data_IF_554159280607
#
_entry.id   IF_554159280607
#
_cell.length_a   1.000
_cell.length_b   1.000
_cell.length_c   1.000
_cell.angle_alpha   90.00
_cell.angle_beta   90.00
_cell.angle_gamma   90.00
#
_symmetry.space_group_name_H-M   'P 1'
#
loop_
_entity.id
_entity.type
_entity.pdbx_description
1 polymer ?
#
# COMPACT_ATOMS: atom_id res chain seq x y z
N UNK A 1 2.53 2.68 6.57
CA UNK A 1 1.69 3.72 7.81
C UNK A 1 1.23 4.32 7.00
N UNK A 2 1.87 6.06 5.82
CA UNK A 2 0.95 7.14 5.83
C UNK A 2 0.37 6.60 3.86
N UNK A 3 0.68 5.64 3.68
CA UNK A 3 -0.26 4.78 2.43
C UNK A 3 -1.71 4.69 2.80
N UNK A 4 -1.51 3.53 3.94
CA UNK A 4 -2.77 3.15 4.41
C UNK A 4 -3.79 3.42 4.75
N UNK A 5 -3.08 5.06 5.88
CA UNK A 5 -3.66 6.10 5.99
C UNK A 5 -4.64 6.86 5.05
N UNK A 6 -3.84 7.56 4.10
CA UNK A 6 -4.92 8.02 2.77
C UNK A 6 -5.49 6.39 1.98
N UNK A 7 -5.65 5.85 1.89
CA UNK A 7 -6.04 4.75 1.14
C UNK A 7 -7.46 4.45 2.14
N UNK A 8 -7.38 4.44 3.24
CA UNK A 8 -8.23 4.25 3.85
C UNK A 8 -9.29 5.50 4.67
N UNK A 9 -8.87 7.00 4.23
CA UNK A 9 -9.28 8.07 4.44
C UNK A 9 -10.39 8.03 3.11
N UNK A 10 -9.99 7.83 1.73
CA UNK A 10 -10.38 7.80 0.51
C UNK A 10 -11.81 6.79 0.41
N UNK A 11 -11.73 5.69 1.15
CA UNK A 11 -12.24 4.67 1.37
C UNK A 11 -13.55 5.37 1.88
N UNK A 12 -13.03 6.01 3.24
CA UNK A 12 -14.68 6.46 3.98
C UNK A 12 -15.01 7.72 2.95
N UNK A 13 -13.87 8.25 2.37
CA UNK A 13 -15.04 9.35 1.26
C UNK A 13 -15.74 9.01 0.36
N UNK A 14 -15.70 8.02 -0.25
CA UNK A 14 -16.56 7.32 -1.06
C UNK A 14 -17.62 6.59 -0.05
N UNK A 15 -17.27 6.10 1.07
CA UNK A 15 -18.99 5.57 1.37
C UNK A 15 -19.72 7.13 2.39
N UNK A 16 -19.16 8.51 2.07
CA UNK A 16 -19.85 9.66 2.55
C UNK A 16 -19.94 9.95 4.34
N UNK A 17 -18.61 9.49 4.97
CA UNK A 17 -18.38 9.34 6.03
C UNK A 17 -17.29 9.94 6.83
N UNK A 18 -17.45 11.82 6.01
CA UNK A 18 -16.64 13.35 6.14
C UNK A 18 -15.73 13.44 7.35
N UNK A 19 -16.07 12.77 8.49
CA UNK A 19 -15.98 12.44 9.62
C UNK A 19 -14.29 11.95 10.04
N UNK A 20 -14.56 10.88 9.52
CA UNK A 20 -13.51 9.50 9.20
C UNK A 20 -12.24 9.55 8.33
N UNK A 21 -12.57 10.28 7.53
CA UNK A 21 -12.28 10.76 6.24
C UNK A 21 -11.01 11.71 6.70
N UNK A 22 -11.71 12.68 7.30
CA UNK A 22 -10.46 13.56 7.94
C UNK A 22 -9.81 13.43 8.66
N UNK A 23 -10.18 12.50 10.05
CA UNK A 23 -9.17 12.12 10.85
C UNK A 23 -8.18 10.75 10.03
N UNK A 24 -8.57 10.24 9.45
CA UNK A 24 -7.14 9.38 8.38
C UNK A 24 -5.87 10.70 8.38
N UNK A 25 -7.04 11.71 7.30
CA UNK A 25 -5.61 12.24 6.88
C UNK A 25 -5.01 12.95 8.20
N UNK A 26 -5.71 13.26 9.49
CA UNK A 26 -4.96 14.37 10.53
C UNK A 26 -3.90 13.21 11.40
N UNK A 27 -4.07 11.99 11.20
CA UNK A 27 -3.49 10.83 11.43
C UNK A 27 -2.10 10.90 10.39
N UNK A 28 -2.49 11.08 9.50
CA UNK A 28 -1.58 10.95 8.22
C UNK A 28 -0.23 11.62 8.48
N UNK A 29 -0.55 12.91 9.10
CA UNK A 29 0.34 14.27 9.25
C UNK A 29 1.50 14.16 9.75
N UNK A 30 1.28 13.77 11.39
CA UNK A 30 2.19 12.92 11.87
C UNK A 30 3.75 12.89 11.39
N UNK A 31 2.94 11.36 10.42
CA UNK A 31 3.85 10.41 9.63
C UNK A 31 4.79 11.34 8.66
N UNK A 32 3.99 11.86 7.79
CA UNK A 32 4.59 12.93 6.91
C UNK A 32 5.96 13.90 7.67
N UNK A 33 5.49 14.01 8.60
CA UNK A 33 6.82 14.89 9.16
C UNK A 33 7.66 14.24 9.69
N UNK A 34 7.82 13.14 10.20
CA UNK A 34 8.36 12.21 10.20
C UNK A 34 9.28 11.49 9.13
N UNK A 35 8.54 11.49 8.32
CA UNK A 35 9.25 11.03 6.71
C UNK A 35 10.46 12.45 6.67
N UNK A 36 9.56 13.57 6.16
CA UNK A 36 10.67 14.97 5.90
C UNK A 36 11.64 14.82 7.31
N UNK A 37 11.18 14.68 8.53
CA UNK A 37 12.40 15.02 9.34
C UNK A 37 13.49 13.95 9.22
N UNK A 38 13.38 12.68 8.94
CA UNK A 38 14.49 11.72 8.20
C UNK A 38 15.31 11.86 7.11
N UNK A 39 14.38 12.28 6.26
CA UNK A 39 14.69 12.26 4.75
C UNK A 39 14.84 13.45 3.72
N UNK A 40 14.23 14.33 4.25
CA UNK A 40 13.76 16.21 3.85
C UNK A 40 13.37 16.35 2.80
N UNK A 41 12.01 15.33 2.88
CA UNK A 41 10.92 15.26 2.09
C UNK A 41 9.92 14.99 2.47
N UNK A 42 8.81 14.96 2.07
CA UNK A 42 7.35 14.35 2.43
C UNK A 42 7.15 12.97 1.36
N UNK A 43 7.25 13.01 0.35
CA UNK A 43 6.50 12.19 -0.55
C UNK A 43 7.86 12.02 -1.48
N UNK A 44 8.72 12.33 -1.95
CA UNK A 44 9.62 11.68 -2.47
C UNK A 44 10.90 11.74 -2.24
N UNK A 45 11.14 10.63 -1.27
CA UNK A 45 12.41 10.35 -0.55
C UNK A 45 13.13 9.65 -1.50
N UNK A 46 14.12 10.80 -1.66
CA UNK A 46 15.88 10.19 -2.36
C UNK A 46 16.67 9.52 -1.47
N UNK A 47 16.42 8.91 -0.14
CA UNK A 47 16.87 8.22 1.03
C UNK A 47 17.75 7.12 0.28
N UNK A 48 17.15 6.13 -0.27
CA UNK A 48 17.70 4.88 -0.50
C UNK A 48 18.12 5.32 -2.16
N UNK A 49 19.62 4.52 -1.68
CA UNK A 49 20.46 4.62 -3.07
C UNK A 49 21.59 3.59 -3.31
N UNK A 50 22.07 3.34 -4.26
CA UNK A 50 22.34 2.47 -4.83
C UNK A 50 24.10 2.51 -3.82
N UNK A 51 23.80 0.94 -2.98
CA UNK A 51 25.11 0.90 -2.07
C UNK A 51 24.67 1.42 -0.37
N UNK A 52 23.21 1.69 -0.48
CA UNK A 52 22.99 1.97 1.17
C UNK A 52 22.09 2.70 0.94
N UNK A 53 22.46 4.11 1.84
CA UNK A 53 21.21 5.42 1.68
C UNK A 53 22.19 6.41 1.84
N UNK A 54 21.77 7.59 1.45
CA UNK A 54 22.08 8.92 1.41
C UNK A 54 23.07 9.57 2.64
N UNK A 55 22.21 9.81 3.67
CA UNK A 55 22.62 10.02 5.02
C UNK A 55 22.27 9.12 6.40
N UNK A 56 22.86 9.27 7.75
CA UNK A 56 22.56 8.48 8.22
C UNK A 56 21.51 9.18 9.05
N UNK A 57 20.67 8.52 10.04
CA UNK A 57 19.56 8.41 10.83
C UNK A 57 20.05 9.11 12.25
N UNK A 58 20.04 10.39 12.44
CA UNK A 58 20.92 10.91 13.65
C UNK A 58 20.08 10.53 14.80
N UNK A 59 20.62 10.16 15.92
CA UNK A 59 19.81 9.66 17.19
C UNK A 59 18.46 11.01 18.03
N UNK A 60 18.92 12.25 17.43
CA UNK A 60 17.64 13.08 17.66
C UNK A 60 16.69 13.66 16.67
N UNK A 61 16.49 12.56 15.68
CA UNK A 61 15.30 12.58 14.78
C UNK A 61 14.85 11.47 15.07
N UNK A 62 15.82 10.22 15.24
CA UNK A 62 15.22 8.78 15.62
C UNK A 62 14.32 9.26 17.00
N UNK A 63 14.95 9.70 17.81
CA UNK A 63 13.62 9.90 18.87
C UNK A 63 12.02 11.21 19.06
N UNK A 64 12.47 11.69 18.01
CA UNK A 64 11.50 12.88 17.55
C UNK A 64 10.70 11.52 16.91
N UNK A 65 10.96 10.67 15.80
CA UNK A 65 9.89 9.96 15.45
C UNK A 65 9.19 9.31 16.14
N UNK A 66 10.09 8.60 17.04
CA UNK A 66 9.78 7.19 18.44
C UNK A 66 8.48 8.36 19.31
N UNK A 67 8.36 9.21 19.50
CA UNK A 67 7.66 10.36 20.21
C UNK A 67 6.41 10.06 18.97
N UNK A 68 6.81 10.85 17.88
CA UNK A 68 5.56 10.61 16.99
C UNK A 68 4.86 9.34 17.10
N UNK A 69 5.81 7.97 16.80
CA UNK A 69 4.97 6.79 16.87
C UNK A 69 4.31 6.33 17.85
N UNK A 70 4.61 6.87 18.93
CA UNK A 70 3.73 6.56 20.41
C UNK A 70 2.91 7.29 20.60
N UNK A 71 3.20 9.37 20.36
CA UNK A 71 1.43 9.62 19.92
C UNK A 71 0.30 8.88 19.19
N UNK A 72 0.63 8.24 18.24
CA UNK A 72 -0.14 7.71 17.01
C UNK A 72 -0.22 6.36 17.74
N UNK A 73 0.32 5.76 18.26
CA UNK A 73 -0.50 4.44 19.10
C UNK A 73 -1.49 4.72 20.03
N UNK A 74 -0.99 6.22 20.64
CA UNK A 74 -2.14 6.23 22.13
C UNK A 74 -3.33 6.99 21.36
N UNK A 75 -3.49 7.35 20.31
CA UNK A 75 -4.21 8.36 19.81
C UNK A 75 -4.93 7.43 18.29
N UNK A 76 -4.77 6.40 17.77
CA UNK A 76 -5.10 5.52 16.89
C UNK A 76 -6.16 4.83 17.57
N UNK A 77 -5.96 4.08 18.52
CA UNK A 77 -7.59 2.89 18.28
C UNK A 77 -8.94 3.28 17.97
N UNK A 78 -8.92 4.58 18.94
CA UNK A 78 -10.36 5.32 19.19
C UNK A 78 -10.66 5.41 17.78
N UNK A 79 -10.04 5.78 16.61
CA UNK A 79 -10.81 5.79 15.58
C UNK A 79 -10.97 4.36 14.58
N UNK A 80 -10.46 3.21 15.32
CA UNK A 80 -10.14 2.16 14.79
C UNK A 80 -11.82 1.39 15.18
N UNK A 81 -12.06 1.67 16.60
CA UNK A 81 -13.33 1.33 17.25
C UNK A 81 -14.65 2.06 16.73
N UNK A 82 -14.02 3.60 16.27
CA UNK A 82 -15.47 4.14 15.62
C UNK A 82 -15.56 3.67 14.49
N UNK A 83 -14.81 3.07 13.57
CA UNK A 83 -15.21 1.90 12.66
C UNK A 83 -15.60 0.81 12.96
N UNK A 84 -15.20 -0.18 13.38
CA UNK A 84 -16.04 -1.31 14.13
C UNK A 84 -17.07 -1.65 14.68
N UNK A 85 -17.57 0.01 15.44
CA UNK A 85 -18.67 -0.12 16.77
C UNK A 85 -19.99 0.88 15.60
N UNK A 86 -19.32 1.42 14.43
CA UNK A 86 -20.16 2.41 13.83
C UNK A 86 -21.65 1.47 12.65
N UNK A 87 -22.63 1.12 13.06
CA UNK A 87 -23.83 0.29 12.57
C UNK A 87 -23.46 0.57 11.03
N UNK A 88 -23.69 1.94 10.84
CA UNK A 88 -23.75 2.68 9.22
C UNK A 88 -22.26 2.11 8.09
N UNK A 89 -21.45 2.19 8.80
CA UNK A 89 -20.29 1.65 8.54
C UNK A 89 -19.75 0.33 8.13
N UNK A 90 -20.07 -0.38 9.22
CA UNK A 90 -20.86 -2.03 9.32
C UNK A 90 -21.81 -2.57 7.95
N UNK A 91 -22.83 -1.60 7.40
CA UNK A 91 -23.72 -1.66 6.35
C UNK A 91 -22.80 -1.68 5.10
N UNK A 92 -22.23 -0.22 5.37
CA UNK A 92 -21.24 0.14 3.79
C UNK A 92 -20.28 -0.69 3.65
N UNK A 93 -19.93 -1.85 4.65
CA UNK A 93 -18.43 -2.10 4.05
C UNK A 93 -18.84 -3.94 4.13
N UNK A 94 -19.44 -4.45 4.96
CA UNK A 94 -19.51 -5.98 5.17
C UNK A 94 -20.46 -7.01 4.17
N UNK A 95 -19.25 -7.89 3.81
CA UNK A 95 -20.49 -7.82 2.83
C UNK A 95 -20.57 -7.28 0.81
N UNK A 96 -19.84 -6.46 0.95
CA UNK A 96 -19.45 -5.89 0.18
C UNK A 96 -18.47 -5.60 -0.65
N UNK A 97 -19.01 -5.95 -2.41
CA UNK A 97 -17.72 -5.95 -2.93
C UNK A 97 -16.83 -7.14 -2.71
N UNK A 98 -17.22 -8.27 -2.41
CA UNK A 98 -16.92 -9.61 -1.80
C UNK A 98 -15.98 -10.08 -3.23
N UNK A 99 -14.91 -10.53 -3.01
CA UNK A 99 -13.94 -11.66 -3.42
C UNK A 99 -13.70 -12.99 -2.48
N UNK A 100 -14.10 -14.24 -3.29
CA UNK A 100 -13.22 -15.52 -2.39
C UNK A 100 -11.83 -15.32 -2.73
N UNK A 101 -11.39 -16.40 -1.55
CA UNK A 101 -9.95 -16.88 -1.83
C UNK A 101 -9.47 -17.36 -3.24
N UNK A 102 -10.35 -17.52 -3.66
CA UNK A 102 -10.27 -18.86 -4.56
C UNK A 102 -10.22 -17.81 -6.22
N UNK A 103 -10.81 -16.57 -6.19
CA UNK A 103 -10.85 -15.69 -7.12
C UNK A 103 -9.65 -15.02 -6.93
N UNK A 104 -9.37 -14.53 -5.89
CA UNK A 104 -8.02 -13.67 -5.14
C UNK A 104 -6.72 -14.38 -5.73
N UNK A 105 -6.89 -15.22 -5.78
CA UNK A 105 -5.78 -16.51 -5.94
C UNK A 105 -5.55 -16.30 -7.72
N UNK A 106 -6.53 -17.02 -8.53
CA UNK A 106 -6.59 -16.56 -9.77
C UNK A 106 -6.79 -15.17 -10.49
N UNK A 107 -6.80 -14.33 -10.06
CA UNK A 107 -6.63 -12.65 -10.43
C UNK A 107 -5.49 -12.67 -10.20
N UNK A 108 -4.69 -13.17 -9.14
CA UNK A 108 -3.38 -12.78 -8.62
C UNK A 108 -2.88 -11.56 -7.87
N UNK A 109 -4.42 -11.30 -6.91
CA UNK A 109 -4.30 -10.35 -6.02
C UNK A 109 -3.31 -10.50 -5.35
N UNK A 110 -2.69 -9.12 -4.78
CA UNK A 110 -1.56 -8.72 -3.95
C UNK A 110 -1.78 -7.76 -2.80
N UNK A 111 -1.15 -7.91 -1.74
CA UNK A 111 -1.03 -6.47 -0.33
C UNK A 111 -2.19 -6.99 0.11
N UNK A 112 -2.65 -5.72 0.84
CA UNK A 112 -4.24 -5.76 1.50
C UNK A 112 -5.60 -6.11 0.84
N UNK A 113 -5.22 -6.45 -0.67
CA UNK A 113 -7.01 -6.89 -1.10
C UNK A 113 -6.61 -8.36 -1.18
N UNK A 114 -5.09 -9.19 -1.18
CA UNK A 114 -5.29 -10.31 -1.47
C UNK A 114 -5.44 -10.77 0.04
N UNK A 115 -4.74 -10.05 1.08
CA UNK A 115 -4.21 -10.32 2.16
C UNK A 115 -6.04 -10.53 3.20
N UNK A 116 -6.63 -9.52 2.67
CA UNK A 116 -8.33 -9.42 2.85
C UNK A 116 -8.95 -10.52 2.64
N UNK A 117 -8.66 -11.15 1.94
CA UNK A 117 -9.03 -12.28 0.98
C UNK A 117 -8.97 -13.75 1.03
N UNK A 118 -7.90 -13.60 2.16
CA UNK A 118 -7.51 -15.08 2.89
C UNK A 118 -6.08 -15.92 2.55
N UNK A 119 -5.58 -14.64 1.61
CA UNK A 119 -3.84 -14.49 1.04
C UNK A 119 -3.24 -14.29 2.08
N UNK A 120 -2.47 -15.33 2.66
CA UNK A 120 -1.67 -15.30 3.93
C UNK A 120 -0.04 -15.30 3.23
N UNK A 121 0.25 -14.07 2.57
CA UNK A 121 1.26 -13.50 1.27
C UNK A 121 1.75 -12.09 1.79
N UNK A 122 3.02 -12.39 2.25
CA UNK A 122 3.49 -11.15 2.17
C UNK A 122 5.23 -11.13 1.43
N UNK A 123 5.80 -10.84 1.21
CA UNK A 123 7.09 -10.74 0.21
C UNK A 123 8.31 -10.22 1.09
N UNK A 124 7.67 -9.56 2.48
CA UNK A 124 8.60 -9.73 3.71
C UNK A 124 8.97 -10.72 4.23
N UNK A 125 8.35 -11.66 3.91
CA UNK A 125 8.50 -13.01 4.94
C UNK A 125 9.86 -13.56 4.14
N UNK A 126 9.87 -13.48 2.91
CA UNK A 126 11.11 -13.66 2.11
C UNK A 126 12.23 -13.56 2.49
N UNK A 127 12.51 -11.73 2.86
CA UNK A 127 13.52 -10.82 3.07
C UNK A 127 14.10 -11.19 4.55
N UNK A 128 15.51 -11.61 4.44
CA UNK A 128 16.39 -11.91 5.47
C UNK A 128 15.92 -10.97 6.66
N UNK A 129 16.19 -9.66 6.14
CA UNK A 129 16.21 -8.47 7.26
C UNK A 129 14.67 -8.40 7.95
N UNK A 130 13.96 -8.70 7.42
CA UNK A 130 12.40 -8.91 7.88
C UNK A 130 12.05 -10.03 8.70
N UNK A 131 12.21 -11.10 8.12
CA UNK A 131 12.58 -12.58 8.72
C UNK A 131 13.01 -12.99 9.66
N UNK A 132 14.55 -12.66 10.22
CA UNK A 132 15.09 -12.80 10.98
C UNK A 132 15.45 -11.59 12.41
N UNK A 133 15.29 -10.52 11.54
CA UNK A 133 15.61 -9.83 12.58
C UNK A 133 14.62 -8.68 13.44
N UNK A 134 13.20 -9.12 12.84
CA UNK A 134 11.93 -8.32 13.54
C UNK A 134 10.91 -9.43 13.93
N UNK A 135 10.56 -8.75 15.13
CA UNK A 135 9.26 -9.72 15.60
C UNK A 135 7.77 -9.28 14.86
N UNK A 136 7.10 -9.80 13.62
CA UNK A 136 5.89 -9.20 13.12
C UNK A 136 5.87 -10.03 12.41
N UNK A 137 4.20 -10.28 12.06
CA UNK A 137 3.66 -11.30 11.81
C UNK A 137 2.84 -10.35 10.52
N UNK A 138 2.90 -11.42 9.11
CA UNK A 138 1.31 -11.19 8.22
C UNK A 138 0.08 -11.13 8.63
N UNK A 139 -0.34 -9.61 8.61
CA UNK A 139 -1.89 -9.69 8.59
C UNK A 139 -2.64 -10.22 7.65
N UNK A 140 -4.07 -10.93 7.75
CA UNK A 140 -4.84 -11.37 7.34
C UNK A 140 -6.15 -11.76 7.30
N UNK A 141 -7.08 -11.65 6.79
CA UNK A 141 -8.97 -11.86 7.08
C UNK A 141 -9.65 -13.07 5.90
N UNK A 142 -10.52 -13.38 6.46
CA UNK A 142 -11.20 -14.38 5.22
C UNK A 142 -12.55 -13.64 4.55
N UNK A 143 -13.27 -13.02 5.18
CA UNK A 143 -13.97 -11.80 4.49
C UNK A 143 -14.08 -11.60 3.67
N UNK A 144 -13.21 -10.88 2.99
CA UNK A 144 -12.92 -10.76 1.14
C UNK A 144 -13.60 -9.44 0.78
N UNK A 145 -14.74 -8.79 1.63
CA UNK A 145 -15.24 -7.51 1.14
C UNK A 145 -14.33 -6.13 2.21
N UNK A 146 -15.14 -5.55 1.59
CA UNK A 146 -14.57 -3.98 1.98
C UNK A 146 -13.77 -3.65 3.43
N UNK A 147 -14.88 -4.03 4.05
CA UNK A 147 -14.56 -4.46 5.64
C UNK A 147 -13.32 -5.13 6.06
N UNK A 148 -13.25 -5.92 5.48
CA UNK A 148 -12.13 -7.27 5.80
C UNK A 148 -10.68 -6.42 5.14
N UNK A 149 -10.65 -5.97 4.18
CA UNK A 149 -9.54 -5.07 3.23
C UNK A 149 -9.48 -3.88 4.35
N UNK A 150 -10.34 -2.92 4.60
CA UNK A 150 -10.33 -1.73 5.55
C UNK A 150 -9.43 -2.60 6.91
N UNK A 151 -9.58 -3.22 7.76
CA UNK A 151 -9.40 -3.69 8.98
C UNK A 151 -8.25 -4.30 8.43
N UNK A 152 -7.64 -5.01 7.05
CA UNK A 152 -6.44 -5.15 7.63
C UNK A 152 -5.17 -4.42 7.11
N UNK A 153 -5.94 -3.11 6.72
CA UNK A 153 -4.73 -1.97 6.44
C UNK A 153 -4.19 -1.22 8.04
N UNK A 154 -5.59 -1.35 8.73
CA UNK A 154 -5.43 -0.90 10.21
C UNK A 154 -4.55 -1.32 11.09
N UNK A 155 -4.83 -2.56 10.88
CA UNK A 155 -3.90 -3.73 11.45
C UNK A 155 -2.22 -4.23 10.66
N UNK A 156 -1.63 -3.82 9.61
CA UNK A 156 -1.08 -3.74 9.05
C UNK A 156 -0.17 -2.42 9.70
N UNK A 157 -0.87 -1.12 9.67
CA UNK A 157 -0.58 0.06 10.66
C UNK A 157 -0.20 -0.25 11.89
N UNK A 158 -0.65 -1.18 12.70
CA UNK A 158 -0.02 -1.51 14.11
C UNK A 158 0.92 -2.24 14.12
N UNK A 159 1.16 -3.22 13.04
CA UNK A 159 1.98 -4.20 12.55
C UNK A 159 3.73 -3.42 12.18
N UNK A 160 3.26 -2.36 11.60
CA UNK A 160 3.98 -1.65 10.90
C UNK A 160 4.91 -0.36 12.46
N UNK A 161 3.88 0.11 12.83
CA UNK A 161 4.22 0.79 14.48
C UNK A 161 5.26 0.07 14.76
N UNK A 162 5.25 -1.34 15.57
CA UNK A 162 6.16 -2.60 15.88
C UNK A 162 7.16 -2.54 15.63
N UNK A 163 7.20 -2.73 14.15
CA UNK A 163 8.52 -2.51 13.73
C UNK A 163 9.04 -1.65 12.94
N UNK A 164 8.92 -0.54 13.21
CA UNK A 164 9.67 0.57 13.34
C UNK A 164 9.97 0.88 14.64
N UNK A 165 9.31 0.76 15.76
CA UNK A 165 10.37 0.87 17.52
C UNK A 165 11.12 -0.16 17.65
N UNK A 166 10.97 -1.46 17.04
CA UNK A 166 12.53 -2.48 16.86
C UNK A 166 13.44 -1.90 16.08
N UNK A 167 13.05 -0.99 15.11
CA UNK A 167 13.67 -0.45 13.97
C UNK A 167 14.94 0.48 14.75
N UNK A 168 14.34 1.62 15.95
CA UNK A 168 14.87 2.60 16.42
C UNK A 168 15.44 2.22 17.38
N UNK A 169 15.12 0.51 18.15
CA UNK A 169 15.73 0.33 18.91
C UNK A 169 16.99 -0.16 18.67
N UNK A 170 17.18 -1.11 17.63
CA UNK A 170 18.60 -2.14 17.14
C UNK A 170 19.05 -1.25 16.23
N UNK A 171 19.05 -0.15 15.91
CA UNK A 171 20.10 0.27 14.94
C UNK A 171 21.69 0.14 14.99
N UNK A 172 21.92 -0.76 13.64
CA UNK A 172 23.45 -1.16 14.07
C UNK A 172 24.37 -0.12 13.61
N UNK A 173 25.55 0.54 14.64
CA UNK A 173 26.14 1.47 14.30
C UNK A 173 27.22 0.84 12.58
N UNK A 174 27.61 1.59 11.98
CA UNK A 174 28.60 1.50 10.77
C UNK A 174 28.09 2.50 9.49
N UNK A 175 28.89 1.83 8.01
CA UNK A 175 28.88 2.95 7.40
C UNK A 175 27.48 2.72 6.66
N UNK A 176 27.26 3.55 6.72
CA UNK A 176 25.29 3.89 5.78
C UNK A 176 25.45 3.55 4.66
N UNK A 177 26.69 3.99 3.72
CA UNK A 177 26.94 3.74 2.26
C UNK A 177 28.26 3.01 1.75
N UNK A 178 27.78 2.14 1.05
CA UNK A 178 29.19 1.49 0.15
C UNK A 178 29.10 1.99 -1.15
N UNK A 179 30.35 1.83 -1.74
CA UNK A 179 31.09 2.24 -2.97
C UNK A 179 30.82 0.46 -3.61
N UNK A 180 29.90 0.28 -4.30
CA UNK A 180 29.66 -0.71 -5.43
C UNK A 180 30.16 -0.33 -7.00
N UNK A 181 30.23 -1.36 -7.62
CA UNK A 181 30.38 -1.12 -8.94
C UNK A 181 29.20 -2.48 -9.29
N UNK A 182 28.84 -1.64 -10.37
CA UNK A 182 27.64 -2.48 -11.03
C UNK A 182 27.68 -3.10 -11.93
N UNK A 183 27.85 -4.60 -12.25
CA UNK A 183 28.41 -5.76 -13.45
C UNK A 183 27.43 -5.81 -14.50
N UNK A 184 27.38 -5.68 -16.07
CA UNK A 184 26.92 -5.91 -16.54
C UNK A 184 26.06 -6.94 -16.62
N UNK A 185 24.66 -7.54 -16.80
CA UNK A 185 23.63 -8.33 -16.55
C UNK A 185 22.25 -8.20 -16.17
N UNK A 186 21.34 -8.67 -15.88
CA UNK A 186 20.23 -8.86 -15.32
C UNK A 186 20.16 -9.31 -13.93
N UNK A 187 19.02 -8.83 -13.42
CA UNK A 187 18.92 -9.00 -12.38
C UNK A 187 17.32 -8.80 -11.91
N UNK A 188 16.22 -9.41 -10.55
CA UNK A 188 15.05 -9.24 -10.83
C UNK A 188 15.08 -9.27 -9.00
N UNK A 189 14.03 -8.06 -8.29
CA UNK A 189 13.56 -8.20 -7.17
C UNK A 189 12.21 -7.87 -7.01
N UNK A 190 12.00 -8.05 -5.74
CA UNK A 190 10.48 -8.26 -5.20
C UNK A 190 10.38 -7.26 -4.12
N UNK A 191 9.29 -6.95 -4.10
CA UNK A 191 9.30 -5.81 -2.17
C UNK A 191 7.85 -5.35 -2.38
N UNK A 192 7.43 -5.58 -1.18
CA UNK A 192 5.90 -5.04 -0.42
C UNK A 192 5.94 -3.70 -0.70
N UNK A 193 5.32 -3.70 -0.97
CA UNK A 193 4.58 -1.65 -1.13
C UNK A 193 3.26 -2.13 -0.58
N UNK A 194 2.69 -0.58 -0.02
CA UNK A 194 2.22 -0.59 0.56
C UNK A 194 0.47 -1.20 -0.02
N UNK A 195 0.65 -1.08 -1.38
CA UNK A 195 -0.62 -2.02 -2.12
C UNK A 195 -0.51 -3.50 -2.42
N UNK A 196 0.54 -3.78 -2.04
CA UNK A 196 0.70 -4.91 -2.44
C UNK A 196 2.43 -5.50 -2.67
N UNK A 197 2.63 -6.41 -3.46
CA UNK A 197 4.15 -7.12 -4.25
C UNK A 197 4.38 -5.93 -5.55
N UNK A 198 5.23 -5.27 -5.50
CA UNK A 198 6.28 -4.92 -6.26
C UNK A 198 7.06 -5.75 -7.20
N UNK A 199 7.77 -6.00 -8.40
CA UNK A 199 8.59 -6.12 -9.19
C UNK A 199 9.36 -5.57 -9.54
N UNK A 200 10.76 -5.53 -9.75
CA UNK A 200 11.81 -4.72 -10.93
C UNK A 200 12.51 -6.11 -11.43
N UNK A 201 12.61 -5.94 -12.52
CA UNK A 201 13.56 -6.83 -13.51
C UNK A 201 14.50 -5.77 -14.30
N UNK A 202 15.03 -5.43 -13.97
CA UNK A 202 16.42 -4.38 -14.64
C UNK A 202 17.58 -5.20 -15.35
N UNK A 203 18.25 -4.52 -16.98
CA UNK A 203 19.39 -5.34 -17.36
C UNK A 203 20.37 -4.17 -17.16
N UNK A 204 21.38 -4.18 -17.10
CA UNK A 204 22.64 -3.45 -17.03
C UNK A 204 24.07 -3.57 -17.94
N UNK A 205 24.40 -2.96 -18.61
CA UNK A 205 26.06 -2.93 -19.05
C UNK A 205 26.85 -2.51 -18.54
N UNK A 206 26.87 -2.39 -17.00
CA UNK A 206 27.61 -1.79 -15.95
C UNK A 206 27.17 -0.79 -15.39
N UNK A 207 27.17 0.45 -15.11
CA UNK A 207 26.73 1.99 -14.49
C UNK A 207 25.40 2.27 -15.20
N UNK A 208 25.17 1.61 -16.37
CA UNK A 208 24.13 2.35 -17.39
C UNK A 208 23.21 1.40 -17.02
N UNK A 209 21.37 1.30 -16.72
CA UNK A 209 20.12 0.93 -17.30
C UNK A 209 20.54 0.79 -18.70
N UNK A 210 20.04 -0.79 -19.08
CA UNK A 210 19.52 -0.75 -20.73
C UNK A 210 17.96 -0.72 -21.00
N UNK A 211 17.58 -1.25 -20.26
CA UNK A 211 16.17 -2.01 -19.76
C UNK A 211 15.78 -1.92 -18.76
N UNK A 212 14.44 -1.48 -18.25
CA UNK A 212 14.11 -1.50 -16.63
C UNK A 212 12.80 -2.28 -17.47
N UNK A 213 11.39 -2.77 -16.26
CA UNK A 213 10.33 -3.78 -16.34
C UNK A 213 9.81 -3.32 -14.93
N UNK A 214 8.81 -2.70 -14.37
CA UNK A 214 7.83 -2.65 -13.33
C UNK A 214 6.79 -3.35 -13.19
N UNK A 215 6.70 -4.15 -12.51
CA UNK A 215 5.39 -4.47 -11.77
C UNK A 215 4.73 -3.92 -10.79
N UNK A 216 3.43 -3.01 -10.91
CA UNK A 216 3.21 -2.52 -9.79
C UNK A 216 2.13 -3.17 -9.38
N UNK A 217 1.88 -3.15 -7.93
CA UNK A 217 0.29 -3.89 -7.40
C UNK A 217 -0.83 -3.69 -8.05
N UNK A 218 -1.28 -1.86 -8.21
CA UNK A 218 -2.32 -1.45 -8.75
C UNK A 218 -2.69 -2.57 -9.68
N UNK A 219 -2.02 -2.92 -10.85
CA UNK A 219 -1.66 -3.23 -12.19
C UNK A 219 -2.73 -4.82 -11.83
N UNK A 220 -2.52 -5.72 -11.14
CA UNK A 220 -3.26 -6.79 -10.94
C UNK A 220 -4.72 -6.54 -9.99
N UNK A 221 -4.53 -5.25 -8.89
CA UNK A 221 -5.85 -4.88 -7.91
C UNK A 221 -6.68 -4.45 -8.93
N UNK A 222 -6.52 -3.67 -9.65
CA UNK A 222 -7.87 -3.36 -10.12
C UNK A 222 -8.38 -3.95 -11.63
N UNK A 223 -7.70 -4.69 -12.00
CA UNK A 223 -7.87 -6.35 -12.80
C UNK A 223 -8.95 -7.33 -11.99
N UNK A 224 -8.04 -7.36 -10.87
CA UNK A 224 -9.21 -8.12 -9.69
C UNK A 224 -10.72 -7.59 -9.59
N UNK A 225 -10.01 -6.00 -9.20
CA UNK A 225 -11.55 -5.66 -8.55
C UNK A 225 -12.81 -5.40 -9.66
N UNK A 226 -12.43 -4.98 -11.06
CA UNK A 226 -13.40 -5.26 -12.01
C UNK A 226 -13.94 -6.99 -12.51
N UNK A 227 -13.18 -8.11 -12.35
CA UNK A 227 -13.24 -9.26 -12.74
C UNK A 227 -14.12 -9.74 -11.33
N UNK A 228 -14.28 -9.18 -10.16
CA UNK A 228 -14.54 -10.52 -9.08
C UNK A 228 -15.55 -9.88 -8.04
N UNK A 229 -14.93 -8.51 -8.23
CA UNK A 229 -15.51 -7.45 -6.56
C UNK A 229 -16.68 -6.91 -7.23
N UNK A 230 -16.21 -6.53 -8.48
CA UNK A 230 -17.94 -5.53 -9.00
C UNK A 230 -18.92 -6.24 -9.34
N UNK A 231 -19.04 -7.88 -9.57
CA UNK A 231 -19.45 -8.54 -10.51
C UNK A 231 -20.82 -8.79 -9.13
N UNK A 232 -21.04 -8.24 -8.10
CA UNK A 232 -22.40 -8.30 -7.43
C UNK A 232 -22.47 -7.18 -6.88
N UNK A 233 -22.02 -6.23 -6.91
CA UNK A 233 -22.55 -5.23 -5.95
C UNK A 233 -24.01 -4.50 -6.55
N UNK A 234 -24.83 -4.47 -5.60
CA UNK A 234 -26.05 -3.59 -5.97
C UNK A 234 -26.09 -2.36 -6.15
N UNK A 235 -25.52 -1.41 -6.18
CA UNK A 235 -25.52 -0.03 -6.54
C UNK A 235 -23.98 0.43 -7.00
N UNK A 236 -24.46 1.49 -7.78
CA UNK A 236 -23.36 2.66 -8.43
C UNK A 236 -22.37 3.00 -7.37
N UNK A 237 -23.08 3.36 -6.25
CA UNK A 237 -22.17 3.84 -4.55
C UNK A 237 -21.36 3.18 -4.08
N UNK A 238 -21.92 1.47 -4.02
CA UNK A 238 -21.64 -0.23 -3.34
C UNK A 238 -20.19 -0.33 -5.01
N UNK A 239 -20.49 -0.05 -5.99
CA UNK A 239 -19.23 0.08 -7.10
C UNK A 239 -17.97 1.10 -6.75
N UNK A 240 -18.34 2.38 -6.06
CA UNK A 240 -17.82 3.68 -5.99
C UNK A 240 -16.51 3.19 -4.39
N UNK A 241 -17.30 2.48 -3.57
CA UNK A 241 -16.66 1.71 -2.60
C UNK A 241 -15.92 1.06 -2.68
N UNK A 242 -16.46 -0.37 -3.29
CA UNK A 242 -15.64 -1.19 -3.80
C UNK A 242 -14.30 -1.01 -4.38
N UNK A 243 -14.11 0.10 -5.29
CA UNK A 243 -13.19 1.04 -6.16
C UNK A 243 -12.19 1.26 -5.33
N UNK A 244 -12.67 2.13 -4.40
CA UNK A 244 -12.04 3.01 -3.44
C UNK A 244 -11.35 2.25 -2.65
N UNK A 245 -11.78 0.94 -1.65
CA UNK A 245 -11.44 -0.56 -1.42
C UNK A 245 -10.45 -0.54 -1.67
N UNK A 246 -9.90 -0.51 -2.81
CA UNK A 246 -8.80 -1.13 -3.41
C UNK A 246 -7.47 -0.57 -3.81
N UNK A 247 -7.79 1.05 -3.06
CA UNK A 247 -6.62 1.99 -3.07
C UNK A 247 -6.14 2.14 -4.94
N UNK A 248 -6.83 2.45 -5.52
CA UNK A 248 -6.03 2.37 -6.95
C UNK A 248 -5.41 3.26 -7.19
N UNK A 249 -4.11 3.37 -7.42
CA UNK A 249 -3.17 4.07 -7.70
C UNK A 249 -2.71 4.59 -9.48
N UNK A 250 -3.28 5.24 -9.41
CA UNK A 250 -3.03 6.49 -11.03
C UNK A 250 -1.27 6.04 -11.64
N UNK A 251 -0.64 6.66 -10.31
CA UNK A 251 0.98 6.32 -11.02
C UNK A 251 1.30 4.88 -10.89
N UNK A 252 0.58 4.53 -10.95
CA UNK A 252 0.99 2.38 -10.60
C UNK A 252 0.32 2.00 -12.07
N UNK A 253 -0.33 2.82 -12.63
CA UNK A 253 -1.56 2.18 -13.69
C UNK A 253 -2.18 3.41 -14.49
N UNK A 254 -0.95 3.92 -15.31
CA UNK A 254 -0.95 4.93 -16.46
C UNK A 254 -2.34 4.97 -17.72
N UNK A 255 -2.31 3.32 -17.99
CA UNK A 255 -3.25 3.20 -19.02
C UNK A 255 -4.27 2.27 -18.76
N UNK A 256 -5.33 2.35 -19.42
CA UNK A 256 -6.59 1.52 -19.06
C UNK A 256 -7.47 1.50 -20.25
N UNK A 257 -6.67 0.17 -20.71
CA UNK A 257 -7.25 -0.37 -21.80
C UNK A 257 -8.91 -1.29 -21.46
N UNK A 258 -10.21 -0.47 -22.34
CA UNK A 258 -11.55 -1.11 -21.59
C UNK A 258 -11.85 -1.36 -23.31
N UNK A 259 -12.11 -3.34 -23.31
CA UNK A 259 -13.29 -3.75 -24.11
C UNK A 259 -14.68 -3.42 -23.81
N UNK A 260 -15.25 -2.99 -24.91
CA UNK A 260 -16.69 -3.18 -25.08
C UNK A 260 -16.95 -4.84 -25.03
N UNK A 261 -17.93 -5.40 -25.19
CA UNK A 261 -18.53 -6.72 -25.51
C UNK A 261 -18.22 -7.24 -27.30
N UNK A 262 -18.24 -6.13 -27.94
CA UNK A 262 -17.56 -6.64 -29.32
C UNK A 262 -16.35 -6.34 -29.17
N UNK A 263 -15.23 -6.28 -28.49
CA UNK A 263 -14.20 -6.63 -28.66
C UNK A 263 -13.55 -4.87 -29.63
N UNK A 264 -14.30 -4.31 -28.92
CA UNK A 264 -13.78 -2.58 -29.73
C UNK A 264 -12.92 -2.05 -28.25
N UNK A 265 -11.81 -1.83 -28.56
CA UNK A 265 -10.47 -1.48 -27.76
C UNK A 265 -10.99 0.64 -27.87
N UNK A 266 -10.86 1.11 -26.32
CA UNK A 266 -10.58 1.86 -25.86
C UNK A 266 -9.26 2.47 -25.06
N UNK A 267 -8.18 2.58 -25.26
CA UNK A 267 -7.33 3.23 -24.20
C UNK A 267 -7.28 4.51 -23.87
N UNK A 268 -6.80 4.64 -22.60
CA UNK A 268 -7.23 6.42 -21.93
C UNK A 268 -5.83 6.03 -21.37
N UNK A 269 -4.94 6.98 -21.54
CA UNK A 269 -4.24 7.43 -21.08
C UNK A 269 -4.77 8.57 -19.78
N UNK A 270 -3.55 8.16 -18.49
CA UNK A 270 -4.31 9.41 -17.54
C UNK A 270 -4.58 10.70 -17.74
N UNK A 271 -3.28 11.50 -18.90
CA UNK A 271 -3.56 12.87 -19.42
C UNK A 271 -4.86 13.18 -20.19
N UNK A 272 -5.48 12.17 -20.70
CA UNK A 272 -6.25 12.83 -22.05
C UNK A 272 -8.15 11.95 -21.33
N UNK A 273 -8.17 11.62 -20.19
CA UNK A 273 -9.64 11.00 -19.75
C UNK A 273 -10.43 11.57 -19.93
N UNK A 274 -10.50 13.31 -20.06
CA UNK A 274 -11.52 14.33 -19.97
C UNK A 274 -12.07 14.51 -20.97
N UNK A 275 -11.06 13.91 -22.27
CA UNK A 275 -11.73 14.48 -24.03
C UNK A 275 -12.93 13.44 -24.22
N UNK A 276 -13.02 12.44 -23.54
CA UNK A 276 -13.72 11.04 -24.04
C UNK A 276 -15.10 11.30 -23.48
N UNK A 277 -15.21 11.88 -22.00
CA UNK A 277 -16.36 12.12 -21.93
C UNK A 277 -17.29 13.15 -22.36
N UNK A 278 -16.78 13.90 -23.37
CA UNK A 278 -18.16 14.78 -24.01
C UNK A 278 -18.42 14.24 -24.92
#
# INVERSE_FOLDING_TARGET
IQSHFIANSTYFKAIEHETLFMYMLHLREPIMDAIELLTGNRVNMGWNVVGGVRMDAEEKHLNSIYQIIKNLEEEYDKYVEMFEEGPLLALRSKDVGKMSKKDAIKGRAVGPIGRGSGLKHDVREEHHTYKDEFDWKVIWRKEGDNYARTMNRFDEITESIKIIKQVIENIPPGDVRKKITIPAGYADWRNEAPRGEVAYMAETNGNLIQNISIRTPSIMNIDVCGKYMLQDVATVADAVATYASVDPCVACTERVIILNEKGEKKEFDGLHTVKYLQ
#
